data_IF_985296025530
#
_entry.id   IF_985296025530
#
_cell.length_a   1.000
_cell.length_b   1.000
_cell.length_c   1.000
_cell.angle_alpha   90.00
_cell.angle_beta   90.00
_cell.angle_gamma   90.00
#
_symmetry.space_group_name_H-M   'P 1'
#
loop_
_entity.id
_entity.type
_entity.pdbx_description
1 polymer ?
#
# COMPACT_ATOMS: atom_id res chain seq x y z
N UNK A 1 9.98 10.55 -6.17
CA UNK A 1 10.32 11.73 -5.38
C UNK A 1 11.02 11.08 -4.53
N UNK A 2 12.63 11.08 -4.73
CA UNK A 2 13.37 10.50 -3.84
C UNK A 2 13.20 11.49 -2.70
N UNK A 3 12.76 11.73 -1.66
CA UNK A 3 12.84 11.74 -0.21
C UNK A 3 14.76 11.59 -0.11
N UNK A 4 15.56 12.29 -0.40
CA UNK A 4 16.80 12.59 0.52
C UNK A 4 16.45 12.82 2.16
N UNK A 5 16.83 11.77 2.59
CA UNK A 5 17.43 12.73 3.75
C UNK A 5 18.20 13.40 4.49
N UNK A 6 18.71 13.72 3.44
CA UNK A 6 20.32 14.53 3.02
C UNK A 6 19.50 15.99 3.10
N UNK A 7 18.37 16.43 3.44
CA UNK A 7 18.04 17.91 3.70
C UNK A 7 17.68 18.18 4.55
N UNK A 8 18.48 17.34 5.76
CA UNK A 8 18.38 17.65 7.33
C UNK A 8 19.20 18.25 7.93
N UNK A 9 19.33 19.65 8.84
CA UNK A 9 20.24 20.00 9.52
C UNK A 9 21.80 19.95 10.49
N UNK A 10 21.72 18.13 10.00
CA UNK A 10 23.33 17.66 10.38
C UNK A 10 23.87 16.89 9.38
N UNK A 11 24.26 17.35 8.10
CA UNK A 11 24.82 16.40 7.01
C UNK A 11 26.30 15.72 6.94
N UNK A 12 27.50 16.31 8.25
CA UNK A 12 28.35 15.93 8.12
C UNK A 12 28.04 15.18 9.65
N UNK A 13 27.72 14.92 10.51
CA UNK A 13 27.24 14.24 11.30
C UNK A 13 27.08 12.88 10.80
N UNK A 14 25.86 12.89 9.59
CA UNK A 14 24.91 11.76 9.33
C UNK A 14 25.89 11.34 8.04
N UNK A 15 26.95 11.62 7.48
CA UNK A 15 27.76 10.98 6.62
C UNK A 15 28.78 10.41 7.38
N UNK A 16 29.11 10.75 8.21
CA UNK A 16 30.40 10.06 9.31
C UNK A 16 29.47 8.81 9.65
N UNK A 17 28.34 8.54 10.27
CA UNK A 17 27.88 7.59 11.15
C UNK A 17 27.57 6.77 9.85
N UNK A 18 26.60 7.09 9.01
CA UNK A 18 26.86 6.27 7.52
C UNK A 18 27.77 5.56 7.13
N UNK A 19 28.85 6.46 6.97
CA UNK A 19 30.11 5.39 6.56
C UNK A 19 30.83 4.69 7.19
N UNK A 20 30.39 4.72 8.67
CA UNK A 20 30.58 3.54 9.63
C UNK A 20 30.07 2.66 9.49
N UNK A 21 28.33 2.39 8.88
CA UNK A 21 27.02 1.57 9.21
C UNK A 21 28.27 0.78 8.15
N UNK A 22 28.55 2.01 6.81
CA UNK A 22 28.62 0.61 5.59
C UNK A 22 29.60 0.04 5.91
N UNK A 23 30.86 0.79 6.73
CA UNK A 23 31.88 -0.21 6.76
C UNK A 23 32.23 -1.04 7.71
N UNK A 24 31.09 -1.41 8.46
CA UNK A 24 30.96 -2.03 9.53
C UNK A 24 29.89 -3.85 9.00
N UNK A 25 29.01 -3.10 7.65
CA UNK A 25 28.29 -3.92 7.39
C UNK A 25 29.24 -4.73 6.08
N UNK A 26 29.86 -3.81 5.41
CA UNK A 26 30.96 -4.65 4.46
C UNK A 26 31.57 -5.43 5.16
N UNK A 27 32.89 -4.91 6.12
CA UNK A 27 33.12 -6.32 6.83
C UNK A 27 32.40 -7.13 7.54
N UNK A 28 31.24 -6.83 7.93
CA UNK A 28 30.17 -8.17 8.74
C UNK A 28 30.05 -9.02 7.58
N UNK A 29 29.77 -8.71 6.23
CA UNK A 29 29.59 -9.63 5.28
C UNK A 29 30.05 -9.46 4.48
N UNK A 30 31.81 -9.73 4.42
CA UNK A 30 32.80 -9.98 3.22
C UNK A 30 33.27 -11.29 3.25
N UNK A 31 32.83 -11.82 4.46
CA UNK A 31 33.19 -13.22 4.49
C UNK A 31 31.80 -14.06 3.94
N UNK A 32 30.35 -13.17 3.87
CA UNK A 32 29.37 -14.06 3.58
C UNK A 32 29.65 -14.19 2.07
N UNK A 33 29.87 -13.21 1.32
CA UNK A 33 30.05 -13.25 0.24
C UNK A 33 31.17 -14.32 -0.66
N UNK A 34 32.09 -14.57 0.00
CA UNK A 34 32.76 -15.89 -0.03
C UNK A 34 31.90 -17.36 0.50
N UNK A 35 31.08 -17.10 1.45
CA UNK A 35 30.83 -18.01 1.90
C UNK A 35 29.68 -18.92 1.49
N UNK A 36 29.08 -17.59 0.59
CA UNK A 36 27.73 -18.19 0.19
C UNK A 36 27.21 -18.34 -1.62
N UNK A 37 29.22 -17.98 -2.06
CA UNK A 37 29.27 -18.01 -3.15
C UNK A 37 28.32 -16.89 -4.02
N UNK A 38 27.97 -15.38 -3.40
CA UNK A 38 27.37 -14.25 -4.10
C UNK A 38 27.86 -13.86 -5.18
N UNK A 39 28.91 -14.26 -5.63
CA UNK A 39 29.48 -13.67 -6.82
C UNK A 39 29.97 -14.69 -7.75
N UNK A 40 28.95 -15.55 -7.60
CA UNK A 40 29.44 -16.90 -8.73
C UNK A 40 28.64 -16.42 -10.05
N UNK A 41 29.73 -16.94 -11.15
CA UNK A 41 29.49 -15.99 -12.42
C UNK A 41 28.07 -16.89 -13.49
N UNK A 42 27.60 -17.89 -12.94
CA UNK A 42 26.46 -18.43 -12.97
C UNK A 42 25.01 -17.87 -12.59
N UNK A 43 25.33 -16.79 -11.57
CA UNK A 43 24.22 -16.16 -11.24
C UNK A 43 23.66 -15.43 -12.32
N UNK A 44 22.52 -15.32 -12.54
CA UNK A 44 21.89 -14.53 -13.43
C UNK A 44 20.86 -13.80 -13.23
N UNK A 45 21.30 -12.46 -13.24
CA UNK A 45 20.66 -11.43 -12.56
C UNK A 45 19.17 -11.53 -12.99
N UNK A 46 17.89 -11.50 -12.39
CA UNK A 46 16.52 -11.78 -12.94
C UNK A 46 16.21 -10.26 -12.82
N UNK A 47 15.91 -9.31 -14.13
CA UNK A 47 15.27 -8.28 -13.79
C UNK A 47 14.25 -8.16 -13.60
N UNK A 48 14.16 -7.25 -11.77
CA UNK A 48 12.40 -7.13 -11.39
C UNK A 48 11.93 -5.67 -11.96
N UNK A 49 10.60 -5.21 -12.09
CA UNK A 49 10.15 -4.14 -11.73
C UNK A 49 9.39 -3.58 -10.67
N UNK A 50 9.86 -2.98 -10.09
CA UNK A 50 9.70 -2.10 -8.82
C UNK A 50 8.52 -1.31 -8.81
N UNK A 51 6.95 -1.41 -7.54
CA UNK A 51 6.04 -0.40 -7.76
C UNK A 51 5.53 -0.26 -6.34
N UNK A 52 5.35 1.27 -6.53
CA UNK A 52 4.96 2.07 -5.43
C UNK A 52 3.67 1.11 -5.16
N UNK A 53 2.86 1.12 -3.71
CA UNK A 53 1.69 0.51 -3.54
C UNK A 53 1.53 0.94 -2.41
N UNK A 54 1.31 2.59 -1.94
CA UNK A 54 1.30 2.74 -0.35
C UNK A 54 -0.02 3.18 -0.05
N UNK A 55 -0.05 3.01 0.90
CA UNK A 55 -1.66 3.64 1.57
C UNK A 55 -1.48 3.95 2.91
N UNK A 56 -2.77 4.79 3.31
CA UNK A 56 -3.07 5.25 4.53
C UNK A 56 -4.29 4.42 5.26
N UNK A 57 -4.13 4.05 6.51
CA UNK A 57 -4.99 3.61 7.27
C UNK A 57 -5.80 4.73 8.34
N UNK A 58 -7.45 5.42 8.17
CA UNK A 58 -7.90 6.06 8.33
C UNK A 58 -9.04 5.32 9.18
N UNK A 59 -9.66 6.65 9.73
CA UNK A 59 -11.18 6.08 10.41
C UNK A 59 -11.89 6.51 9.69
N UNK A 60 -13.02 5.46 9.56
CA UNK A 60 -14.64 5.35 8.91
C UNK A 60 -15.38 6.08 9.67
N UNK A 61 -16.54 6.98 8.95
CA UNK A 61 -17.70 6.72 9.69
C UNK A 61 -18.51 6.60 8.36
N UNK A 62 -19.37 5.50 8.27
CA UNK A 62 -20.07 5.27 7.05
C UNK A 62 -21.24 5.84 7.15
N UNK A 63 -21.99 6.37 7.96
CA UNK A 63 -23.31 6.79 8.97
C UNK A 63 -23.28 8.28 9.32
N UNK A 64 -22.48 9.24 8.69
CA UNK A 64 -22.49 10.07 9.19
C UNK A 64 -22.41 10.74 10.23
N UNK A 65 -22.30 10.37 11.42
CA UNK A 65 -22.99 10.72 12.15
C UNK A 65 -22.28 11.44 13.28
N UNK A 66 -20.75 11.53 12.72
CA UNK A 66 -19.39 12.32 13.44
C UNK A 66 -18.65 10.87 14.83
N UNK A 67 -18.95 10.33 14.69
CA UNK A 67 -18.25 8.93 15.30
C UNK A 67 -17.49 7.94 14.28
N UNK A 68 -16.12 7.57 14.62
CA UNK A 68 -15.71 6.54 13.90
C UNK A 68 -16.50 5.08 13.85
N UNK A 69 -16.79 4.13 13.29
CA UNK A 69 -17.32 2.98 13.31
C UNK A 69 -16.28 1.76 13.22
N UNK A 70 -15.00 2.34 12.38
CA UNK A 70 -13.94 1.59 12.01
C UNK A 70 -13.27 1.91 11.40
N UNK A 71 -12.34 1.01 10.44
CA UNK A 71 -10.41 1.87 10.13
C UNK A 71 -10.84 1.03 8.34
N UNK A 72 -10.33 2.25 7.74
CA UNK A 72 -10.28 2.00 6.17
C UNK A 72 -8.92 2.14 6.00
N UNK A 73 -8.68 1.22 4.80
CA UNK A 73 -7.22 1.27 4.29
C UNK A 73 -7.44 2.17 3.02
N UNK A 74 -6.93 3.17 3.01
CA UNK A 74 -7.06 3.74 1.78
C UNK A 74 -5.88 3.76 0.59
N UNK A 75 -6.14 3.44 -0.70
CA UNK A 75 -5.19 3.43 -1.55
C UNK A 75 -5.30 4.38 -2.82
N UNK A 76 -4.06 4.73 -3.40
CA UNK A 76 -4.50 5.66 -4.35
C UNK A 76 -4.69 4.69 -5.77
N UNK A 77 -5.47 4.77 -6.84
CA UNK A 77 -5.47 3.82 -8.14
C UNK A 77 -4.20 3.27 -8.67
N UNK A 78 -4.15 2.35 -8.67
CA UNK A 78 -2.99 1.99 -9.73
C UNK A 78 -3.36 0.88 -10.63
N UNK A 79 -2.40 1.08 -11.28
CA UNK A 79 -2.63 0.19 -12.79
C UNK A 79 -1.80 -0.81 -13.18
N UNK A 80 -0.95 -1.09 -12.39
CA UNK A 80 0.37 -1.76 -12.29
C UNK A 80 0.52 -2.93 -11.63
N UNK A 81 0.00 -2.57 -10.33
CA UNK A 81 -0.24 -4.00 -9.32
C UNK A 81 -1.11 -4.09 -8.50
N UNK A 82 -1.69 -4.98 -7.66
CA UNK A 82 -3.00 -4.70 -7.00
C UNK A 82 -3.81 -3.90 -7.45
N UNK A 83 -4.18 -4.81 -8.60
CA UNK A 83 -5.56 -3.83 -9.37
C UNK A 83 -6.70 -4.55 -8.60
N UNK A 84 -7.93 -3.52 -8.54
CA UNK A 84 -8.62 -3.70 -7.93
C UNK A 84 -9.79 -4.33 -8.87
N UNK A 85 -10.88 -4.75 -8.53
CA UNK A 85 -11.97 -5.02 -9.86
C UNK A 85 -12.98 -4.85 -9.51
N UNK A 86 -13.57 -3.79 -10.36
CA UNK A 86 -14.72 -3.07 -10.49
C UNK A 86 -16.31 -4.23 -10.07
N UNK A 87 -16.88 -3.60 -9.54
CA UNK A 87 -17.88 -4.71 -9.26
C UNK A 87 -19.43 -4.23 -9.21
N UNK A 88 -19.54 -3.16 -8.97
CA UNK A 88 -20.27 -2.47 -9.47
C UNK A 88 -19.91 -0.65 -9.60
N UNK A 89 -20.79 0.25 -10.26
CA UNK A 89 -20.56 1.21 -10.29
C UNK A 89 -19.19 1.89 -11.33
N UNK A 90 -18.34 2.69 -10.74
CA UNK A 90 -17.22 2.56 -11.43
C UNK A 90 -15.70 3.24 -10.34
N UNK A 91 -14.82 3.26 -11.18
CA UNK A 91 -13.79 3.71 -10.21
C UNK A 91 -13.82 5.18 -10.11
N UNK A 92 -13.05 5.81 -9.42
CA UNK A 92 -13.01 7.32 -8.70
C UNK A 92 -12.36 7.75 -9.88
N UNK A 93 -12.83 9.12 -10.37
CA UNK A 93 -11.87 10.22 -11.11
C UNK A 93 -11.89 11.37 -10.45
N UNK A 94 -12.62 11.52 -9.40
CA UNK A 94 -12.47 13.34 -8.86
C UNK A 94 -11.74 12.62 -7.25
N UNK A 95 -11.37 13.93 -6.73
CA UNK A 95 -10.61 13.95 -5.11
C UNK A 95 -11.58 13.65 -3.94
N UNK A 96 -12.57 14.01 -4.56
CA UNK A 96 -13.77 13.85 -3.70
C UNK A 96 -14.77 12.32 -3.93
N UNK A 97 -14.25 11.50 -4.83
CA UNK A 97 -14.76 9.91 -5.12
C UNK A 97 -14.07 9.09 -4.50
N UNK A 98 -14.70 7.96 -3.77
CA UNK A 98 -14.02 6.80 -3.10
C UNK A 98 -15.01 5.22 -3.70
N UNK A 99 -14.12 4.65 -4.28
CA UNK A 99 -14.61 3.06 -4.33
C UNK A 99 -14.58 1.80 -3.24
N UNK A 100 -15.23 1.70 -2.35
CA UNK A 100 -15.07 0.74 -1.23
C UNK A 100 -15.17 -0.59 -1.49
N UNK A 101 -14.69 -1.25 -0.79
CA UNK A 101 -14.75 -2.92 -0.64
C UNK A 101 -16.31 -3.43 -0.45
N UNK A 102 -17.11 -4.47 -1.68
CA UNK A 102 -18.05 -5.01 -1.65
C UNK A 102 -18.53 -5.75 -0.44
N UNK A 103 -17.82 -6.14 0.67
CA UNK A 103 -18.20 -7.16 1.67
C UNK A 103 -18.10 -6.35 2.57
N UNK A 104 -17.17 -5.26 2.62
CA UNK A 104 -17.79 -4.09 3.56
C UNK A 104 -19.04 -3.21 3.45
N UNK A 105 -19.26 -3.03 2.40
CA UNK A 105 -20.31 -1.78 1.75
C UNK A 105 -21.91 -3.16 2.31
N UNK A 106 -21.86 -4.27 1.97
CA UNK A 106 -22.92 -5.32 1.89
C UNK A 106 -23.09 -5.11 3.22
N UNK A 107 -22.33 -5.34 4.00
CA UNK A 107 -22.38 -5.58 5.56
C UNK A 107 -23.10 -4.08 6.85
N UNK A 108 -22.19 -2.84 6.31
CA UNK A 108 -22.41 -1.97 6.37
C UNK A 108 -24.03 -1.20 6.04
N UNK A 109 -24.26 -1.21 4.88
CA UNK A 109 -25.74 -0.85 4.17
C UNK A 109 -25.45 -0.09 3.35
N UNK A 110 -23.55 0.44 3.04
CA UNK A 110 -23.18 1.79 1.81
C UNK A 110 -23.58 0.91 0.46
N UNK A 111 -24.18 2.08 0.07
CA UNK A 111 -24.27 1.64 -1.42
C UNK A 111 -23.71 2.47 -2.91
N UNK A 112 -23.49 2.39 -3.86
CA UNK A 112 -22.75 3.59 -5.01
C UNK A 112 -24.06 5.02 -5.11
N UNK A 113 -23.55 5.94 -4.47
CA UNK A 113 -24.17 7.17 -4.85
C UNK A 113 -24.65 7.58 -3.31
N UNK A 114 -24.55 6.77 -2.00
CA UNK A 114 -24.00 7.58 -0.71
C UNK A 114 -22.81 8.04 -0.91
N UNK A 115 -22.40 8.78 0.78
CA UNK A 115 -21.47 9.51 1.55
C UNK A 115 -20.78 8.64 2.25
N UNK A 116 -19.37 8.81 2.01
CA UNK A 116 -18.69 8.02 3.93
C UNK A 116 -17.69 9.55 4.16
N UNK A 117 -17.59 9.12 5.06
CA UNK A 117 -16.53 10.22 5.93
C UNK A 117 -15.11 9.62 6.39
N UNK A 118 -14.49 9.86 5.68
CA UNK A 118 -13.28 9.23 6.10
C UNK A 118 -12.28 10.03 6.95
N UNK A 119 -11.28 10.14 8.24
CA UNK A 119 -11.20 11.00 8.86
C UNK A 119 -11.44 12.71 8.78
N UNK A 120 -12.82 12.48 8.74
CA UNK A 120 -13.54 13.85 9.00
C UNK A 120 -13.76 14.38 7.20
N UNK A 121 -13.07 13.82 6.49
CA UNK A 121 -13.30 14.38 4.99
C UNK A 121 -14.27 13.41 4.19
N UNK A 122 -15.20 13.58 3.68
CA UNK A 122 -16.51 13.43 2.96
C UNK A 122 -15.66 12.72 1.67
N UNK A 123 -16.89 11.99 1.23
CA UNK A 123 -16.45 11.37 -0.01
C UNK A 123 -17.20 10.78 -0.41
N UNK A 124 -17.63 10.45 -1.71
CA UNK A 124 -19.05 10.17 -2.41
C UNK A 124 -18.48 8.90 -3.00
N UNK A 125 -19.14 7.71 -2.70
CA UNK A 125 -19.27 6.52 -3.15
C UNK A 125 -20.09 6.42 -4.42
N UNK A 126 -18.65 6.13 -6.01
CA UNK A 126 -18.86 5.58 -7.27
C UNK A 126 -18.94 4.38 -7.49
N UNK A 127 -18.38 3.70 -6.72
CA UNK A 127 -17.91 2.09 -7.00
C UNK A 127 -18.06 1.22 -6.06
N UNK A 128 -18.16 -0.16 -6.13
CA UNK A 128 -17.85 -1.54 -5.09
C UNK A 128 -17.10 -2.57 -6.05
N UNK A 129 -15.77 -2.55 -5.26
CA UNK A 129 -14.80 -3.13 -5.53
C UNK A 129 -14.12 -4.25 -4.80
N UNK A 130 -13.30 -5.42 -5.20
CA UNK A 130 -12.73 -6.00 -4.48
C UNK A 130 -11.43 -6.22 -5.29
N UNK A 131 -10.25 -6.29 -3.88
CA UNK A 131 -8.75 -6.56 -4.21
C UNK A 131 -8.18 -7.95 -3.73
N UNK A 132 -7.89 -8.41 -5.07
CA UNK A 132 -7.45 -9.85 -5.14
C UNK A 132 -6.21 -9.96 -4.22
N UNK A 133 -5.51 -9.55 -3.24
CA UNK A 133 -4.74 -9.76 -2.03
C UNK A 133 -5.55 -9.23 -0.33
N UNK A 134 -7.01 -8.86 -0.66
CA UNK A 134 -8.23 -8.74 0.69
C UNK A 134 -9.28 -9.39 0.53
N UNK A 135 -8.63 -10.76 -0.60
CA UNK A 135 -10.04 -11.81 -0.41
C UNK A 135 -10.77 -11.95 0.86
N UNK A 136 -10.12 -12.19 2.01
CA UNK A 136 -10.34 -11.77 3.66
C UNK A 136 -9.90 -10.28 4.08
N UNK A 137 -10.96 -9.38 4.64
CA UNK A 137 -10.45 -8.12 5.22
C UNK A 137 -9.91 -8.19 6.61
N UNK A 138 -8.57 -8.79 6.29
CA UNK A 138 -7.83 -9.03 7.51
C UNK A 138 -6.92 -7.13 7.88
N UNK A 139 -7.42 -6.30 8.55
CA UNK A 139 -6.43 -5.42 9.20
C UNK A 139 -5.09 -5.51 9.37
N UNK A 140 -4.86 -6.90 10.44
CA UNK A 140 -3.37 -7.19 9.92
C UNK A 140 -3.12 -8.27 9.75
N UNK A 141 -1.89 -8.97 9.06
CA UNK A 141 -1.36 -10.14 8.92
C UNK A 141 -1.67 -11.44 10.02
N UNK A 142 -1.79 -10.90 11.44
CA UNK A 142 -1.66 -11.53 12.30
C UNK A 142 -3.14 -11.49 12.79
N UNK A 143 -4.33 -11.49 12.76
CA UNK A 143 -5.43 -11.48 12.75
C UNK A 143 -6.12 -13.05 12.51
N UNK A 144 -6.66 -13.70 13.42
CA UNK A 144 -7.41 -14.90 13.32
C UNK A 144 -8.71 -14.54 12.74
N UNK A 145 -9.33 -13.84 12.79
CA UNK A 145 -10.68 -13.56 12.45
C UNK A 145 -10.72 -12.05 11.51
N UNK A 146 -11.22 -11.94 9.95
CA UNK A 146 -11.29 -10.51 9.87
C UNK A 146 -12.91 -10.19 10.12
N UNK A 147 -12.76 -8.99 10.22
CA UNK A 147 -14.19 -7.72 10.21
C UNK A 147 -14.58 -7.15 9.67
N UNK A 148 -15.56 -7.89 8.60
CA UNK A 148 -15.63 -6.63 7.49
C UNK A 148 -16.69 -5.45 7.94
N UNK A 149 -17.31 -5.66 9.20
CA UNK A 149 -17.66 -4.50 9.59
C UNK A 149 -16.95 -3.31 10.25
N UNK A 150 -15.82 -3.30 10.74
CA UNK A 150 -14.96 -2.56 11.13
C UNK A 150 -13.42 -1.93 10.06
N UNK A 151 -13.55 -3.19 9.36
CA UNK A 151 -12.01 -2.56 8.63
C UNK A 151 -12.63 -2.93 7.06
N UNK A 152 -12.52 -1.82 6.22
CA UNK A 152 -12.76 -1.42 4.85
C UNK A 152 -10.94 -1.41 4.04
N UNK A 153 -11.29 -1.67 2.45
CA UNK A 153 -10.30 -1.47 1.86
C UNK A 153 -10.89 -0.30 1.03
N UNK A 154 -10.26 0.73 0.70
CA UNK A 154 -10.66 1.34 -0.22
C UNK A 154 -9.92 2.22 -1.57
N UNK A 155 -10.31 2.66 -2.45
CA UNK A 155 -9.38 3.37 -3.78
C UNK A 155 -10.36 4.61 -3.57
N UNK A 156 -9.35 5.64 -3.99
CA UNK A 156 -9.37 7.14 -4.27
C UNK A 156 -8.38 7.47 -5.56
N UNK A 157 -8.52 8.39 -5.97
CA UNK A 157 -7.89 9.14 -6.87
C UNK A 157 -6.51 9.59 -6.08
N UNK A 158 -4.92 9.56 -6.91
CA UNK A 158 -3.97 10.30 -6.37
C UNK A 158 -4.36 11.86 -5.37
N UNK A 159 -5.26 12.64 -6.13
CA UNK A 159 -5.92 13.57 -5.21
C UNK A 159 -6.17 13.43 -4.24
N UNK A 160 -7.55 12.48 -4.19
CA UNK A 160 -8.05 12.34 -3.06
C UNK A 160 -7.23 11.69 -1.52
N UNK A 161 -6.48 10.63 -2.66
CA UNK A 161 -5.01 10.37 -1.56
C UNK A 161 -4.14 11.48 -0.73
N UNK A 162 -4.06 12.57 -1.39
CA UNK A 162 -2.76 13.21 -1.15
C UNK A 162 -3.37 14.39 -0.34
N UNK A 163 -5.05 14.62 -0.32
CA UNK A 163 -5.87 14.94 0.59
C UNK A 163 -6.16 14.72 1.83
N UNK A 164 -5.86 13.40 2.11
CA UNK A 164 -6.07 12.67 3.43
C UNK A 164 -4.87 13.04 4.39
N UNK A 165 -4.69 13.35 5.82
CA UNK A 165 -3.65 13.58 6.69
C UNK A 165 -2.90 12.64 7.90
N UNK A 166 -3.38 11.13 7.85
CA UNK A 166 -2.66 10.00 8.11
C UNK A 166 -1.68 9.71 7.39
N UNK A 167 -0.49 9.03 8.22
CA UNK A 167 0.94 8.64 8.00
C UNK A 167 0.75 7.99 6.61
N UNK A 168 1.37 7.88 5.57
CA UNK A 168 1.48 7.13 4.62
C UNK A 168 2.47 5.71 5.19
N UNK A 169 2.24 4.57 4.47
CA UNK A 169 2.56 3.90 4.79
C UNK A 169 3.37 3.09 3.27
N UNK A 170 4.04 3.09 3.23
CA UNK A 170 5.28 2.60 2.69
C UNK A 170 5.28 1.06 1.94
N UNK A 171 4.89 0.89 0.90
CA UNK A 171 5.15 -0.72 0.21
C UNK A 171 5.03 -0.77 -0.73
N UNK A 172 6.07 -1.43 -1.23
CA UNK A 172 6.42 -1.88 -2.96
C UNK A 172 6.66 -3.23 -3.22
N UNK A 173 5.53 -3.27 -4.21
CA UNK A 173 5.41 -4.63 -5.31
C UNK A 173 6.40 -4.84 -6.17
N UNK A 174 6.58 -5.86 -6.64
CA UNK A 174 7.21 -6.05 -7.58
C UNK A 174 6.90 -7.31 -8.93
N UNK A 175 7.59 -7.20 -9.60
CA UNK A 175 7.06 -8.02 -11.20
C UNK A 175 8.00 -8.36 -11.53
N UNK A 176 8.32 -9.61 -12.26
CA UNK A 176 9.63 -10.07 -13.17
C UNK A 176 9.35 -9.19 -14.13
N UNK A 177 10.31 -8.31 -14.91
CA UNK A 177 9.99 -8.40 -16.61
C UNK A 177 10.10 -8.78 -17.20
N UNK A 178 10.59 -10.26 -17.19
CA UNK A 178 10.25 -11.44 -18.03
C UNK A 178 9.79 -12.34 -17.30
N UNK A 179 8.94 -13.20 -17.06
CA UNK A 179 8.13 -14.31 -16.47
C UNK A 179 9.20 -15.54 -16.84
N UNK A 180 9.69 -15.92 -16.06
CA UNK A 180 10.02 -17.12 -16.15
C UNK A 180 9.74 -18.45 -16.68
N UNK A 181 10.03 -18.98 -17.81
CA UNK A 181 9.66 -20.04 -18.31
C UNK A 181 9.14 -21.37 -16.86
N UNK A 182 9.77 -21.33 -16.12
CA UNK A 182 9.59 -22.20 -15.29
C UNK A 182 10.09 -21.96 -13.35
N UNK A 183 8.88 -22.36 -12.62
CA UNK A 183 9.45 -22.08 -11.15
C UNK A 183 10.54 -22.14 -10.63
N UNK A 184 11.57 -23.01 -11.57
CA UNK A 184 12.49 -23.91 -10.68
C UNK A 184 14.03 -23.32 -11.41
N UNK A 185 13.65 -22.20 -12.49
CA UNK A 185 15.34 -21.52 -13.30
C UNK A 185 15.73 -20.35 -12.44
#
# INVERSE_FOLDING_TARGET
RQMCIRDRAYPEAYDEAWDKIVEEIDDKYADAEEKYELNDPDFTEVPVKVYENFFRNEEEDYNNDGEAEGNIRVYAKNDNVDLACLLDGAFPEKADEIATDRMHADNVGVKVGDEISVSGQRFKVVGLIAYVNYATLHEKSTDMMFDAIKFDVAMVTQEGFDSLHKTVHYAYTWNYVDTPADEVE
#
